data_IF_633784570223
#
_entry.id   IF_633784570223
#
_cell.length_a   1.000
_cell.length_b   1.000
_cell.length_c   1.000
_cell.angle_alpha   90.00
_cell.angle_beta   90.00
_cell.angle_gamma   90.00
#
_symmetry.space_group_name_H-M   'P 1'
#
loop_
_entity.id
_entity.type
_entity.pdbx_description
1 polymer ?
#
# COMPACT_ATOMS: atom_id res chain seq x y z
N UNK A 1 -1.63 6.58 -11.40
CA UNK A 1 -2.28 5.30 -11.32
C UNK A 1 -2.55 5.25 -9.51
N UNK A 2 -3.40 4.54 -9.00
CA UNK A 2 -4.02 4.18 -8.15
C UNK A 2 -3.13 3.15 -7.71
N UNK A 3 -2.80 2.85 -6.24
CA UNK A 3 -2.45 2.10 -5.69
C UNK A 3 -3.29 0.96 -5.74
N UNK A 4 -2.53 -0.12 -5.20
CA UNK A 4 -3.78 -1.46 -5.42
C UNK A 4 -5.05 -1.07 -4.24
N UNK A 5 -5.64 -1.24 -5.00
CA UNK A 5 -7.52 -0.52 -3.96
C UNK A 5 -8.34 -1.63 -3.67
N UNK A 6 -9.06 -1.33 -2.60
CA UNK A 6 -10.22 -2.34 -2.17
C UNK A 6 -10.80 -3.79 -2.98
N UNK A 7 -10.45 -5.05 -2.58
CA UNK A 7 -11.51 -6.11 -3.10
C UNK A 7 -12.36 -5.78 -3.34
N UNK A 8 -13.29 -5.18 -3.08
CA UNK A 8 -14.50 -5.38 -3.43
C UNK A 8 -15.01 -3.95 -4.44
N UNK A 9 -13.84 -3.10 -4.57
CA UNK A 9 -14.10 -2.35 -6.12
C UNK A 9 -13.87 -3.12 -7.48
N UNK A 10 -12.81 -4.22 -6.96
CA UNK A 10 -12.64 -5.50 -8.13
C UNK A 10 -13.93 -6.54 -8.41
N UNK A 11 -14.38 -7.00 -7.35
CA UNK A 11 -15.61 -7.41 -7.69
C UNK A 11 -17.04 -7.12 -8.22
N UNK A 12 -16.91 -6.03 -8.61
CA UNK A 12 -18.47 -5.40 -9.17
C UNK A 12 -18.10 -5.83 -10.22
N UNK A 13 -19.82 -6.44 -10.72
CA UNK A 13 -20.15 -7.73 -12.04
C UNK A 13 -20.70 -6.76 -13.13
N UNK A 14 -20.90 -5.12 -12.61
CA UNK A 14 -21.82 -4.19 -13.23
C UNK A 14 -21.07 -2.76 -13.39
N UNK A 15 -20.93 -1.99 -14.59
CA UNK A 15 -20.43 -0.72 -14.75
C UNK A 15 -20.45 0.46 -13.75
N UNK A 16 -22.27 0.06 -13.56
CA UNK A 16 -23.23 1.08 -12.97
C UNK A 16 -22.53 1.01 -11.14
N UNK A 17 -22.28 -0.73 -10.79
CA UNK A 17 -21.98 -1.05 -9.66
C UNK A 17 -20.09 -0.63 -9.27
N UNK A 18 -19.70 -0.55 -10.20
CA UNK A 18 -18.13 0.03 -10.22
C UNK A 18 -17.90 0.93 -10.30
N UNK A 19 -18.50 1.88 -10.78
CA UNK A 19 -18.69 3.29 -10.77
C UNK A 19 -19.31 4.03 -9.32
N UNK A 20 -20.09 3.45 -8.55
CA UNK A 20 -21.05 3.75 -7.76
C UNK A 20 -20.38 3.24 -6.70
N UNK A 21 -19.52 2.15 -6.45
CA UNK A 21 -18.16 1.63 -5.57
C UNK A 21 -16.90 2.68 -5.37
N UNK A 22 -16.58 3.06 -6.69
CA UNK A 22 -15.70 4.11 -6.55
C UNK A 22 -15.57 5.37 -6.40
N UNK A 23 -16.88 5.45 -6.17
CA UNK A 23 -17.56 7.35 -6.02
C UNK A 23 -17.37 7.15 -4.33
N UNK A 24 -18.10 6.11 -3.96
CA UNK A 24 -18.05 6.15 -2.64
C UNK A 24 -16.38 5.66 -2.36
N UNK A 25 -15.61 5.08 -2.53
CA UNK A 25 -14.77 4.91 -2.11
C UNK A 25 -13.53 6.06 -2.33
N UNK A 26 -13.65 6.92 -3.30
CA UNK A 26 -13.27 8.60 -3.44
C UNK A 26 -13.38 9.42 -2.62
N UNK A 27 -14.73 9.62 -1.90
CA UNK A 27 -15.01 10.26 -1.08
C UNK A 27 -14.57 9.89 0.69
N UNK A 28 -13.76 8.86 0.60
CA UNK A 28 -13.03 8.71 1.96
C UNK A 28 -11.64 9.43 2.34
N UNK A 29 -11.37 9.56 0.52
CA UNK A 29 -9.77 10.59 0.76
C UNK A 29 -10.11 11.93 0.72
N UNK A 30 -9.22 12.50 2.09
CA UNK A 30 -9.10 14.33 2.03
C UNK A 30 -8.29 14.71 1.14
N UNK A 31 -8.62 14.81 0.13
CA UNK A 31 -7.80 15.10 -1.25
C UNK A 31 -7.36 13.64 -2.24
N UNK A 32 -6.22 13.77 -2.86
CA UNK A 32 -6.12 12.90 -4.10
C UNK A 32 -6.34 11.37 -3.71
N UNK A 33 -6.91 10.30 -3.92
CA UNK A 33 -6.53 8.55 -3.91
C UNK A 33 -5.18 8.55 -3.53
N UNK A 34 -4.99 7.30 -2.96
CA UNK A 34 -3.54 6.64 -2.32
C UNK A 34 -2.94 6.48 -3.78
N UNK A 35 -1.52 6.41 -4.22
CA UNK A 35 -1.06 6.58 -5.46
C UNK A 35 -0.04 5.52 -5.14
N UNK A 36 0.01 4.60 -6.16
CA UNK A 36 1.21 3.60 -6.25
C UNK A 36 2.71 4.49 -6.01
N UNK A 37 3.10 5.28 -6.32
CA UNK A 37 4.46 6.06 -5.64
C UNK A 37 4.62 6.55 -4.58
N UNK A 38 3.32 6.62 -3.70
CA UNK A 38 3.07 7.01 -2.41
C UNK A 38 3.66 5.81 -1.66
N UNK A 39 3.10 4.33 -2.12
CA UNK A 39 3.68 3.21 -1.48
C UNK A 39 5.10 2.79 -1.38
N UNK A 40 5.88 3.28 -2.04
CA UNK A 40 7.14 3.38 -2.15
C UNK A 40 8.26 4.07 -1.06
N UNK A 41 7.59 4.99 -0.66
CA UNK A 41 7.44 6.20 0.34
C UNK A 41 7.24 6.07 2.15
N UNK A 42 6.49 4.99 1.91
CA UNK A 42 6.46 4.60 3.44
C UNK A 42 7.31 4.24 4.29
N UNK A 43 7.71 5.21 5.20
CA UNK A 43 8.58 5.14 5.95
C UNK A 43 8.10 4.28 7.23
N UNK A 44 9.80 3.43 7.57
CA UNK A 44 9.44 2.56 8.35
C UNK A 44 9.41 3.32 9.76
N UNK A 45 8.71 2.91 10.66
CA UNK A 45 8.65 3.62 11.90
C UNK A 45 7.35 2.77 12.73
N UNK A 46 6.99 3.41 14.10
CA UNK A 46 6.37 3.48 14.68
C UNK A 46 5.04 3.63 14.85
N UNK A 47 5.12 4.63 13.40
CA UNK A 47 3.97 5.92 13.65
C UNK A 47 3.73 5.49 12.04
N UNK A 48 2.97 5.54 11.11
CA UNK A 48 2.79 5.82 10.04
C UNK A 48 1.80 7.04 9.27
N UNK A 49 2.04 7.54 8.43
CA UNK A 49 1.25 8.60 8.14
C UNK A 49 -0.08 8.24 7.70
N UNK A 50 -1.13 8.87 8.16
CA UNK A 50 -2.78 9.08 8.58
C UNK A 50 -3.14 8.67 7.12
N UNK A 51 -2.50 9.14 6.21
CA UNK A 51 -2.96 8.49 4.59
C UNK A 51 -2.76 7.00 4.24
N UNK A 52 -1.23 6.66 4.26
CA UNK A 52 -1.03 5.31 5.03
C UNK A 52 -1.71 4.35 5.44
N UNK A 53 -2.16 4.77 6.76
CA UNK A 53 -3.12 4.22 7.34
C UNK A 53 -4.33 3.69 6.91
N UNK A 54 -5.00 4.84 6.47
CA UNK A 54 -6.11 4.74 5.76
C UNK A 54 -6.48 3.77 5.02
N UNK A 55 -4.97 3.72 3.96
CA UNK A 55 -4.75 2.69 3.14
C UNK A 55 -5.06 0.94 3.28
N UNK A 56 -4.28 1.05 4.37
CA UNK A 56 -4.06 -0.19 5.06
C UNK A 56 -5.22 -0.57 5.31
N UNK A 57 -5.89 -0.25 5.62
CA UNK A 57 -7.39 -0.40 5.97
C UNK A 57 -8.08 -0.87 5.54
N UNK A 58 -7.98 -0.94 4.22
CA UNK A 58 -9.19 -1.14 3.33
C UNK A 58 -8.06 -2.37 1.53
N UNK A 59 -6.90 -2.14 1.79
CA UNK A 59 -5.92 -2.50 1.02
C UNK A 59 -6.21 -4.41 1.10
N UNK A 60 -6.34 -4.75 -0.27
CA UNK A 60 -6.67 -6.26 -0.51
C UNK A 60 -5.25 -7.29 -0.12
N UNK A 61 -5.48 -8.96 -0.36
CA UNK A 61 -4.38 -9.28 -0.45
C UNK A 61 -3.04 -9.12 -1.77
N UNK A 62 -3.70 -8.40 -2.79
CA UNK A 62 -2.55 -7.88 -3.19
C UNK A 62 -1.60 -6.76 -3.30
N UNK A 63 -2.28 -5.82 -2.96
CA UNK A 63 -1.86 -4.63 -2.32
C UNK A 63 -0.79 -5.02 -1.17
N UNK A 64 -1.18 -6.01 0.00
CA UNK A 64 -0.59 -6.66 0.92
C UNK A 64 0.71 -7.26 0.56
N UNK A 65 0.57 -8.20 -0.82
CA UNK A 65 1.95 -8.30 -1.35
C UNK A 65 2.93 -7.57 -2.08
N UNK A 66 2.18 -6.57 -2.61
CA UNK A 66 3.03 -5.63 -3.32
C UNK A 66 3.58 -4.88 -2.68
N UNK A 67 3.66 -4.33 -1.17
CA UNK A 67 3.98 -3.61 -0.19
C UNK A 67 5.00 -4.83 0.18
N UNK A 68 4.50 -5.93 0.40
CA UNK A 68 5.84 -6.87 0.97
C UNK A 68 6.83 -6.75 0.15
N UNK A 69 6.68 -7.08 -0.69
CA UNK A 69 7.89 -7.10 -2.01
C UNK A 69 9.07 -5.80 -2.49
N UNK A 70 8.40 -4.86 -2.13
CA UNK A 70 8.96 -3.35 -2.32
C UNK A 70 9.47 -3.19 -0.89
N UNK A 71 9.26 -3.30 -0.01
CA UNK A 71 10.17 -3.72 1.22
C UNK A 71 11.22 -4.50 1.30
N UNK A 72 10.78 -5.77 0.45
CA UNK A 72 11.98 -6.48 0.65
C UNK A 72 13.07 -6.43 -0.42
N UNK A 73 12.58 -5.75 -1.17
CA UNK A 73 13.77 -5.25 -2.18
C UNK A 73 14.54 -3.72 -1.92
N UNK A 74 13.74 -3.16 -0.72
CA UNK A 74 14.14 -2.06 -0.08
C UNK A 74 15.82 -2.41 1.23
N UNK A 75 15.64 -3.98 1.81
CA UNK A 75 16.49 -4.35 2.63
C UNK A 75 18.07 -4.12 2.26
N UNK A 76 18.27 -3.49 3.13
CA UNK A 76 19.92 -3.32 2.94
C UNK A 76 20.57 -4.75 3.02
N UNK A 77 21.65 -5.01 2.58
CA UNK A 77 22.18 -6.70 3.24
C UNK A 77 22.71 -6.70 4.48
N UNK A 78 22.14 -7.51 5.72
CA UNK A 78 22.96 -7.95 7.12
C UNK A 78 24.27 -7.72 7.03
N UNK A 79 25.08 -6.17 8.04
CA UNK A 79 26.34 -6.36 7.57
C UNK A 79 27.39 -8.12 8.47
N UNK A 80 27.41 -8.32 7.31
CA UNK A 80 28.60 -9.91 7.52
C UNK A 80 29.53 -9.00 8.68
N UNK A 81 29.03 -9.70 10.22
CA UNK A 81 30.55 -9.63 10.83
C UNK A 81 31.39 -10.19 10.74
N UNK A 82 32.51 -10.09 10.16
CA UNK A 82 33.87 -10.99 10.05
C UNK A 82 34.37 -10.39 11.99
N UNK A 83 34.19 -11.58 12.43
CA UNK A 83 34.90 -12.24 13.04
C UNK A 83 36.51 -12.26 13.33
N UNK A 84 37.17 -11.00 12.91
CA UNK A 84 38.71 -10.81 12.88
C UNK A 84 39.48 -11.40 14.13
N UNK A 85 39.79 -12.70 14.32
CA UNK A 85 40.33 -13.23 15.07
C UNK A 85 41.82 -12.66 15.57
N UNK A 86 42.08 -12.51 16.16
CA UNK A 86 43.21 -11.37 16.48
C UNK A 86 44.31 -12.84 17.21
#
# INVERSE_FOLDING_TARGET
MPAPAPKYLWQATTNEQRESLCNRWLVLWDGPYYRHGEVCKINPGIQMDPRVELWFEEVDEFGMIFVAAINALEREPEPIIVETAA
#
